data_IF_943376441242
#
_entry.id   IF_943376441242
#
_cell.length_a   1.000
_cell.length_b   1.000
_cell.length_c   1.000
_cell.angle_alpha   90.00
_cell.angle_beta   90.00
_cell.angle_gamma   90.00
#
_symmetry.space_group_name_H-M   'P 1'
#
loop_
_entity.id
_entity.type
_entity.pdbx_description
1 polymer ?
#
# COMPACT_ATOMS: atom_id res chain seq x y z
N UNK A 1 5.46 -2.80 -0.55
CA UNK A 1 5.55 -2.92 -1.80
C UNK A 1 5.44 -1.76 -3.25
N UNK A 2 6.30 -2.44 -4.04
CA UNK A 2 6.00 -1.25 -5.12
C UNK A 2 6.21 -1.81 -6.61
N UNK A 3 5.69 -0.91 -7.71
CA UNK A 3 6.39 -1.42 -8.81
C UNK A 3 8.26 -0.91 -9.20
N UNK A 4 9.05 -2.05 -9.42
CA UNK A 4 9.88 -1.69 -9.33
C UNK A 4 10.66 -2.03 -11.11
N UNK A 5 9.31 -1.90 -11.85
CA UNK A 5 9.96 -1.85 -13.05
C UNK A 5 9.49 -0.16 -13.67
N UNK A 6 10.42 -0.15 -14.64
CA UNK A 6 11.08 1.11 -15.30
C UNK A 6 9.51 2.12 -15.42
N UNK A 7 8.36 1.56 -15.14
CA UNK A 7 7.12 2.88 -15.43
C UNK A 7 6.62 3.35 -13.96
N UNK A 8 7.53 2.08 -12.47
CA UNK A 8 6.82 2.72 -11.15
C UNK A 8 5.73 3.34 -11.34
N UNK A 9 5.01 2.53 -11.80
CA UNK A 9 2.90 2.69 -11.92
C UNK A 9 2.58 2.69 -10.38
N UNK A 10 3.15 1.97 -9.69
CA UNK A 10 2.40 2.11 -7.97
C UNK A 10 3.67 2.26 -6.90
N UNK A 11 3.44 2.81 -5.92
CA UNK A 11 4.61 1.98 -4.40
C UNK A 11 2.76 2.04 -3.08
N UNK A 12 3.03 1.24 -2.45
CA UNK A 12 2.49 1.31 -1.47
C UNK A 12 2.91 0.82 -0.28
N UNK A 13 2.68 1.77 0.56
CA UNK A 13 2.94 2.19 2.19
C UNK A 13 2.20 1.96 3.29
N UNK A 14 2.67 0.91 4.25
CA UNK A 14 1.91 1.02 5.21
C UNK A 14 3.12 1.59 6.90
N UNK A 15 2.09 2.03 7.36
CA UNK A 15 3.12 2.63 8.93
C UNK A 15 1.72 2.26 10.03
N UNK A 16 2.76 1.59 11.29
CA UNK A 16 2.26 1.47 12.27
C UNK A 16 1.47 2.78 12.45
N UNK A 17 0.12 2.90 13.78
CA UNK A 17 -0.68 3.70 14.54
C UNK A 17 -0.04 3.54 15.96
N UNK A 18 -0.87 5.06 16.58
CA UNK A 18 -0.89 4.84 18.34
C UNK A 18 -2.35 4.20 18.61
N UNK A 19 -3.34 3.93 17.24
CA UNK A 19 -4.62 4.08 17.63
C UNK A 19 -4.88 2.44 17.72
N UNK A 20 -5.77 2.16 19.00
CA UNK A 20 -5.58 0.57 19.09
C UNK A 20 -6.58 -0.51 18.66
N UNK A 21 -8.00 0.65 18.04
CA UNK A 21 -8.90 0.07 16.97
C UNK A 21 -7.81 0.07 15.40
N UNK A 22 -7.33 0.43 15.28
CA UNK A 22 -6.53 1.17 13.57
C UNK A 22 -5.61 1.02 13.80
N UNK A 23 -4.53 0.13 14.40
CA UNK A 23 -3.17 -0.08 14.56
C UNK A 23 -1.75 0.50 13.14
N UNK A 24 -2.71 0.40 11.93
CA UNK A 24 -2.02 0.64 10.63
C UNK A 24 -2.85 1.89 9.80
N UNK A 25 -2.08 2.40 9.28
CA UNK A 25 -2.43 3.71 8.39
C UNK A 25 -1.82 3.02 6.74
N UNK A 26 -2.40 3.78 5.89
CA UNK A 26 -2.30 2.98 4.22
C UNK A 26 -2.37 4.04 3.65
N UNK A 27 -0.75 4.24 3.09
CA UNK A 27 -0.94 5.19 1.49
C UNK A 27 -0.23 4.36 0.74
N UNK A 28 -1.07 5.14 -0.40
CA UNK A 28 -1.05 4.59 -1.93
C UNK A 28 -0.38 5.58 -2.86
N UNK A 29 0.58 5.36 -3.29
CA UNK A 29 1.06 6.37 -4.76
C UNK A 29 0.21 5.88 -5.88
N UNK A 30 -0.33 6.29 -6.57
CA UNK A 30 -0.94 5.61 -8.02
C UNK A 30 -0.88 6.43 -9.48
N UNK A 31 -0.04 6.23 -9.94
CA UNK A 31 0.67 7.10 -10.91
C UNK A 31 1.32 8.16 -10.06
N UNK A 32 0.49 9.73 -10.51
CA UNK A 32 1.03 10.68 -9.52
C UNK A 32 -0.72 11.03 -8.58
N UNK A 33 -0.90 10.48 -8.43
CA UNK A 33 -2.51 10.69 -7.20
C UNK A 33 -1.75 9.83 -6.26
N UNK A 34 -2.31 10.78 -4.77
CA UNK A 34 -1.86 9.96 -3.64
C UNK A 34 -3.35 9.30 -3.22
N UNK A 35 -3.21 8.24 -2.42
CA UNK A 35 -3.91 8.16 -1.75
C UNK A 35 -3.86 7.80 -0.39
N UNK A 36 -4.37 8.20 0.46
CA UNK A 36 -4.43 7.70 1.79
C UNK A 36 -5.66 6.61 2.79
N UNK A 37 -5.64 6.05 3.77
CA UNK A 37 -6.67 5.44 4.22
C UNK A 37 -6.22 5.08 5.75
N UNK A 38 -6.81 6.02 6.71
CA UNK A 38 -6.23 6.34 7.79
C UNK A 38 -7.44 6.85 8.86
N UNK A 39 -7.15 6.83 10.04
CA UNK A 39 -7.70 7.49 11.32
C UNK A 39 -7.27 8.50 11.70
N UNK A 40 -8.13 9.37 11.86
CA UNK A 40 -7.66 11.35 11.91
C UNK A 40 -7.51 11.17 13.04
N UNK A 41 -7.98 10.63 14.23
CA UNK A 41 -8.35 10.69 15.61
C UNK A 41 -8.97 9.33 16.35
N UNK A 42 -8.62 9.30 17.55
CA UNK A 42 -8.41 8.56 18.09
C UNK A 42 -9.82 7.36 18.11
N UNK A 43 -11.19 8.28 18.52
CA UNK A 43 -12.48 8.07 18.22
C UNK A 43 -12.93 8.17 16.49
N UNK A 44 -12.24 8.55 15.55
CA UNK A 44 -12.55 8.34 14.40
C UNK A 44 -12.37 7.19 13.61
N UNK A 45 -13.82 6.83 12.67
CA UNK A 45 -13.63 5.46 11.80
C UNK A 45 -12.23 5.89 10.89
N UNK A 46 -11.89 5.24 9.57
CA UNK A 46 -11.28 5.03 8.59
C UNK A 46 -11.89 6.46 7.90
N UNK A 47 -10.76 7.09 7.30
CA UNK A 47 -11.72 7.80 6.43
C UNK A 47 -10.46 8.00 5.19
N UNK A 48 -10.80 8.41 3.53
CA UNK A 48 -9.99 7.81 2.54
C UNK A 48 -9.84 9.47 2.65
N UNK A 49 -8.46 9.56 1.99
CA UNK A 49 -8.43 11.06 1.26
C UNK A 49 -7.32 10.93 -0.22
N UNK A 50 -7.29 11.65 -1.33
CA UNK A 50 -7.20 11.57 -2.25
C UNK A 50 -6.40 13.18 -2.53
N UNK A 51 -5.29 13.30 -2.70
CA UNK A 51 -4.68 14.37 -2.64
C UNK A 51 -4.89 15.33 -1.90
N UNK A 52 -4.87 14.60 -0.54
CA UNK A 52 -4.80 15.09 1.05
C UNK A 52 -6.01 15.99 1.37
N UNK A 53 -7.34 15.48 -0.24
CA UNK A 53 -8.85 15.69 0.56
C UNK A 53 -9.64 14.72 0.52
N UNK A 54 -10.40 14.96 1.26
CA UNK A 54 -11.04 13.74 1.77
C UNK A 54 -12.32 13.65 1.13
N UNK A 55 -12.64 12.25 0.65
CA UNK A 55 -13.27 11.65 -0.42
C UNK A 55 -14.61 10.93 -0.23
N UNK A 56 -15.93 11.01 -0.19
CA UNK A 56 -16.31 9.70 0.05
C UNK A 56 -16.95 8.96 -0.33
N UNK A 57 -16.48 7.55 0.23
CA UNK A 57 -17.13 6.41 -0.60
C UNK A 57 -17.73 5.28 0.72
N UNK A 58 -18.82 5.00 -0.36
CA UNK A 58 -19.91 3.93 0.13
C UNK A 58 -20.33 2.91 -0.36
N UNK A 59 -21.13 1.50 0.61
CA UNK A 59 -21.57 0.51 -0.18
C UNK A 59 -22.13 0.97 -1.57
N UNK A 60 -23.19 1.88 -1.80
CA UNK A 60 -23.71 2.16 -2.92
C UNK A 60 -23.04 3.00 -3.64
N UNK A 61 -22.16 3.87 -3.07
CA UNK A 61 -21.16 4.80 -4.63
C UNK A 61 -20.06 4.96 -4.18
N UNK A 62 -19.45 3.58 -4.73
CA UNK A 62 -17.70 3.66 -5.35
C UNK A 62 -17.21 4.99 -5.21
N UNK A 63 -16.11 5.67 -4.66
CA UNK A 63 -15.33 6.56 -5.22
C UNK A 63 -14.49 6.29 -6.62
N UNK A 64 -15.01 6.99 -7.91
CA UNK A 64 -14.20 6.65 -9.04
C UNK A 64 -13.20 8.04 -8.88
N UNK A 65 -11.61 7.81 -9.22
CA UNK A 65 -10.96 8.77 -9.32
C UNK A 65 -10.22 8.57 -10.84
N UNK A 66 -10.30 9.62 -11.94
CA UNK A 66 -10.11 9.17 -12.65
C UNK A 66 -8.60 10.71 -13.25
N UNK A 67 -8.04 10.35 -14.24
CA UNK A 67 -6.68 11.17 -15.14
C UNK A 67 -7.19 10.89 -16.82
N UNK A 68 -7.05 12.18 -17.24
CA UNK A 68 -7.41 12.08 -18.76
C UNK A 68 -8.90 11.84 -18.80
N UNK A 69 -10.00 11.42 -18.60
CA UNK A 69 -11.50 10.91 -18.58
C UNK A 69 -11.27 9.63 -18.23
N UNK A 70 -10.17 8.86 -18.25
CA UNK A 70 -9.75 7.19 -17.57
C UNK A 70 -9.58 6.69 -16.39
N UNK A 71 -10.43 6.09 -15.57
CA UNK A 71 -10.82 5.93 -14.30
C UNK A 71 -8.96 5.20 -14.08
N UNK A 72 -8.34 5.45 -13.18
CA UNK A 72 -7.15 5.59 -12.19
C UNK A 72 -7.12 4.44 -11.56
N UNK A 73 -8.23 4.53 -11.00
CA UNK A 73 -8.90 3.49 -9.93
C UNK A 73 -10.06 3.63 -8.91
N UNK A 74 -10.66 3.01 -8.32
CA UNK A 74 -12.02 2.91 -7.67
C UNK A 74 -11.72 2.75 -6.38
N UNK A 75 -12.01 3.46 -5.68
CA UNK A 75 -12.35 2.85 -3.48
C UNK A 75 -13.61 2.75 -3.40
N UNK A 76 -13.65 1.41 -3.25
CA UNK A 76 -14.88 0.92 -2.53
C UNK A 76 -15.20 0.21 -1.33
N UNK A 77 -16.04 0.43 -0.74
CA UNK A 77 -15.87 -0.03 1.15
C UNK A 77 -17.59 -0.72 1.37
N UNK A 78 -16.95 -1.84 2.02
CA UNK A 78 -17.69 -3.37 2.26
C UNK A 78 -17.80 -3.31 3.93
N UNK A 79 -18.60 -3.18 4.29
CA UNK A 79 -18.79 -3.30 5.73
C UNK A 79 -17.74 -2.64 6.30
N UNK A 80 -16.78 -3.18 6.96
CA UNK A 80 -15.26 -2.03 7.60
C UNK A 80 -14.31 -2.50 6.70
N UNK A 81 -14.26 -2.96 5.33
CA UNK A 81 -13.24 -2.97 4.41
C UNK A 81 -13.66 -1.90 3.62
N UNK A 82 -12.00 -1.31 3.33
CA UNK A 82 -11.99 -0.60 2.17
C UNK A 82 -11.22 -1.15 1.22
N UNK A 83 -11.96 -1.37 -0.55
CA UNK A 83 -10.99 -1.95 -1.30
C UNK A 83 -10.69 -0.69 -2.38
N UNK A 84 -9.64 -1.12 -2.79
CA UNK A 84 -8.61 -0.36 -4.04
C UNK A 84 -8.15 -0.88 -5.10
N UNK A 85 -9.17 -0.25 -5.99
CA UNK A 85 -8.83 -1.11 -7.30
C UNK A 85 -8.28 -0.64 -8.54
N UNK A 86 -7.09 -0.44 -8.86
CA UNK A 86 -7.06 -0.05 -10.08
C UNK A 86 -6.46 -0.74 -11.35
N UNK A 87 -6.98 -1.15 -11.85
CA UNK A 87 -7.31 -1.86 -13.22
C UNK A 87 -6.12 -1.98 -14.24
N UNK A 88 -6.48 -0.62 -14.77
CA UNK A 88 -4.85 -0.28 -15.66
C UNK A 88 -3.95 -0.72 -15.38
N UNK A 89 -3.22 -0.32 -14.15
CA UNK A 89 -2.09 -0.72 -13.30
C UNK A 89 -2.20 -2.26 -12.23
N UNK A 90 -3.48 -3.15 -12.83
CA UNK A 90 -3.44 -4.77 -12.10
C UNK A 90 -3.45 -4.78 -10.94
N UNK A 91 -3.74 -3.98 -9.73
CA UNK A 91 -3.39 -3.54 -8.53
C UNK A 91 -4.88 -3.96 -7.72
N UNK A 92 -5.03 -4.56 -6.75
CA UNK A 92 -5.91 -4.86 -6.33
C UNK A 92 -5.59 -4.56 -4.51
N UNK A 93 -6.28 -4.20 -3.14
CA UNK A 93 -5.63 -3.74 -2.25
C UNK A 93 -6.94 -4.00 -1.41
N UNK A 94 -7.09 -4.54 -0.59
CA UNK A 94 -8.36 -4.95 0.54
C UNK A 94 -7.65 -4.55 2.02
N UNK A 95 -8.14 -3.49 2.77
CA UNK A 95 -7.64 -3.12 3.70
C UNK A 95 -8.83 -2.21 4.84
N UNK A 96 -8.96 -3.22 6.10
CA UNK A 96 -9.50 -2.55 7.18
C UNK A 96 -9.21 -1.71 8.67
N UNK A 97 -7.72 -1.22 8.59
CA UNK A 97 -7.58 -0.44 9.51
C UNK A 97 -6.14 -1.24 10.57
N UNK A 98 -6.09 -2.85 10.09
CA UNK A 98 -5.30 -3.85 10.92
C UNK A 98 -4.82 -4.29 10.10
N UNK A 99 -5.23 -4.76 9.00
CA UNK A 99 -5.01 -6.20 7.64
C UNK A 99 -4.84 -5.48 6.67
N UNK A 100 -3.85 -5.63 6.04
CA UNK A 100 -3.49 -5.09 4.50
C UNK A 100 -3.68 -6.36 3.37
N UNK A 101 -4.51 -7.06 2.70
CA UNK A 101 -3.79 -7.54 1.31
C UNK A 101 -3.62 -6.90 0.50
N UNK A 102 -2.65 -7.29 -0.37
CA UNK A 102 -2.28 -6.94 -1.70
C UNK A 102 -2.15 -7.86 -2.88
N UNK A 103 -3.15 -7.84 -3.75
CA UNK A 103 -3.05 -8.79 -5.44
C UNK A 103 -2.47 -8.00 -6.24
N UNK A 104 -1.53 -8.50 -6.87
CA UNK A 104 -0.66 -7.47 -8.38
C UNK A 104 -1.36 -8.73 -9.34
N UNK A 105 -1.25 -8.21 -11.09
CA UNK A 105 -1.65 -8.84 -11.93
C UNK A 105 -0.22 -9.65 -12.37
N UNK A 106 -0.11 -10.62 -12.69
CA UNK A 106 1.04 -11.88 -13.64
C UNK A 106 2.17 -10.51 -14.44
N UNK A 107 1.82 -9.81 -15.05
CA UNK A 107 2.56 -9.15 -16.08
C UNK A 107 3.86 -8.62 -14.49
N UNK A 108 3.66 -8.28 -13.42
CA UNK A 108 4.62 -7.56 -12.28
C UNK A 108 5.09 -8.93 -12.11
N UNK A 109 5.47 -10.16 -12.20
CA UNK A 109 6.07 -11.04 -12.16
C UNK A 109 7.63 -10.68 -12.00
N UNK A 110 8.40 -10.66 -11.02
CA UNK A 110 9.86 -10.23 -11.07
C UNK A 110 10.32 -8.98 -11.12
N UNK A 111 8.96 -8.00 -11.04
CA UNK A 111 8.92 -6.46 -11.32
C UNK A 111 8.86 -5.58 -10.06
N UNK A 112 8.55 -6.49 -9.04
CA UNK A 112 8.13 -5.99 -7.72
C UNK A 112 9.04 -5.79 -6.61
N UNK A 113 9.02 -4.96 -5.58
CA UNK A 113 9.95 -4.79 -4.73
C UNK A 113 9.69 -3.99 -3.59
N UNK A 114 10.02 -4.94 -2.59
CA UNK A 114 9.33 -4.69 -0.80
C UNK A 114 9.16 -6.07 -0.20
N UNK A 115 8.57 -5.43 1.18
CA UNK A 115 8.50 -6.59 2.33
C UNK A 115 7.57 -7.57 1.73
N UNK A 116 6.64 -8.05 0.59
CA UNK A 116 6.12 -9.10 -0.24
C UNK A 116 6.95 -9.44 -1.44
N UNK A 117 8.05 -9.01 -1.61
CA UNK A 117 9.18 -9.94 -2.39
C UNK A 117 9.73 -9.04 -3.80
N UNK A 118 9.86 -9.83 -4.99
CA UNK A 118 9.79 -9.21 -5.93
C UNK A 118 8.83 -10.00 -7.37
N UNK A 119 8.43 -11.05 -6.51
CA UNK A 119 6.93 -11.78 -7.28
C UNK A 119 7.30 -13.02 -8.19
N UNK A 120 8.42 -13.21 -8.17
CA UNK A 120 9.18 -13.87 -9.26
C UNK A 120 9.16 -15.82 -9.14
N UNK A 121 8.23 -15.94 -7.74
CA UNK A 121 8.01 -17.36 -7.61
C UNK A 121 9.21 -18.09 -7.16
N UNK A 122 10.14 -17.56 -6.90
CA UNK A 122 11.35 -18.18 -5.93
C UNK A 122 11.11 -18.14 -4.54
N UNK A 123 10.86 -19.25 -3.51
CA UNK A 123 10.82 -18.88 -2.47
C UNK A 123 12.36 -19.09 -1.82
N UNK A 124 13.16 -18.89 -2.13
CA UNK A 124 14.71 -19.24 -1.50
C UNK A 124 15.38 -17.77 -1.37
N UNK A 125 14.71 -16.64 -2.37
CA UNK A 125 15.24 -15.29 -2.27
C UNK A 125 14.59 -14.31 -2.19
N UNK A 126 13.27 -14.13 -1.31
CA UNK A 126 12.37 -13.71 -0.87
C UNK A 126 12.85 -12.08 0.10
N UNK A 127 14.01 -12.57 0.84
CA UNK A 127 14.30 -12.04 1.72
C UNK A 127 15.51 -10.77 0.68
N UNK A 128 15.28 -10.44 0.33
CA UNK A 128 16.34 -9.78 -1.08
C UNK A 128 16.10 -8.10 -0.90
N UNK A 129 16.61 -7.41 -0.15
CA UNK A 129 16.71 -6.13 0.11
C UNK A 129 16.31 -4.98 -1.05
N UNK A 130 16.87 -3.55 -0.85
CA UNK A 130 16.25 -2.98 -2.11
C UNK A 130 17.95 -2.28 -2.33
N UNK A 131 19.10 -2.84 -1.62
CA UNK A 131 20.26 -2.96 -2.61
C UNK A 131 20.79 -4.46 -3.13
N UNK A 132 19.44 -5.00 -3.34
CA UNK A 132 20.08 -6.64 -3.47
C UNK A 132 20.75 -7.56 -2.20
N UNK A 133 20.70 -7.29 -1.74
CA UNK A 133 21.48 -7.89 -0.24
C UNK A 133 20.27 -8.70 -0.30
N UNK A 134 21.05 -10.17 0.09
CA UNK A 134 20.20 -11.01 0.44
C UNK A 134 20.34 -11.44 2.13
N UNK A 135 19.28 -11.42 2.81
CA UNK A 135 19.27 -11.39 4.58
C UNK A 135 18.52 -13.12 4.89
N UNK A 136 19.77 -12.88 5.81
CA UNK A 136 19.43 -14.28 6.68
C UNK A 136 18.55 -13.92 7.81
N UNK A 137 17.95 -12.69 8.12
CA UNK A 137 17.21 -12.73 8.89
C UNK A 137 16.10 -11.32 8.49
N UNK A 138 14.65 -11.98 8.64
CA UNK A 138 13.20 -11.67 8.02
C UNK A 138 13.16 -10.05 8.98
N UNK A 139 13.88 -10.07 10.10
CA UNK A 139 13.83 -8.90 10.52
C UNK A 139 14.50 -7.85 10.24
N UNK A 140 15.98 -8.03 9.96
CA UNK A 140 17.12 -7.31 9.02
C UNK A 140 16.74 -7.04 7.74
N UNK A 141 16.04 -8.06 6.73
CA UNK A 141 15.41 -7.62 5.82
C UNK A 141 14.14 -6.72 6.38
N UNK A 142 13.41 -6.83 6.59
CA UNK A 142 12.11 -5.81 7.15
C UNK A 142 12.54 -4.28 7.47
N UNK A 143 13.65 -4.43 8.29
CA UNK A 143 14.39 -2.90 8.55
C UNK A 143 14.77 -1.91 7.23
N UNK A 144 15.45 -2.98 6.17
CA UNK A 144 16.05 -2.67 5.03
C UNK A 144 14.84 -1.63 4.34
N UNK A 145 13.86 -2.02 4.44
CA UNK A 145 12.36 -1.21 3.48
C UNK A 145 11.67 -0.08 4.50
N UNK A 146 12.57 0.28 6.04
CA UNK A 146 11.57 1.34 6.49
C UNK A 146 12.21 2.45 5.50
N UNK A 147 10.78 3.48 4.95
CA UNK A 147 11.34 4.98 4.80
C UNK A 147 11.11 5.35 5.72
N UNK A 148 12.65 5.82 5.88
CA UNK A 148 12.90 7.20 7.29
C UNK A 148 11.77 8.47 6.88
N UNK A 149 12.08 8.83 7.96
CA UNK A 149 11.22 10.21 7.85
C UNK A 149 11.33 10.86 9.36
N UNK A 150 11.31 11.95 10.08
CA UNK A 150 11.66 12.50 11.12
C UNK A 150 10.73 11.92 12.06
N UNK A 151 9.45 11.16 11.88
CA UNK A 151 9.01 10.94 12.86
C UNK A 151 8.61 9.21 12.58
N UNK A 152 9.68 8.92 11.65
CA UNK A 152 9.75 7.24 11.55
C UNK A 152 11.00 7.03 11.30
N UNK A 153 11.03 5.83 12.30
CA UNK A 153 12.85 5.45 12.68
C UNK A 153 12.69 3.67 12.16
N UNK A 154 13.78 3.08 11.59
CA UNK A 154 14.23 2.14 12.27
C UNK A 154 14.00 1.40 13.47
N UNK A 155 13.32 0.43 13.76
CA UNK A 155 13.57 -0.29 15.25
C UNK A 155 15.15 -0.57 15.53
N UNK A 156 15.27 0.02 16.81
CA UNK A 156 16.83 0.22 16.99
C UNK A 156 17.24 -1.39 16.99
N UNK A 157 16.52 -2.50 17.46
CA UNK A 157 17.17 -3.61 18.27
C UNK A 157 15.81 -4.86 17.46
#
# INVERSE_FOLDING_TARGET
>A
SRDCSPNKRFLILARATGNPSFAKALKLFIHQTELEILSVSGDSGLIVRVDGSKVEATSERPYSHTDHDVELFEVRTQDKWFEVVSKPYGIYITFNGNLLFVQAAHFYRGKLCGLCGDYNLDRNHELSGPDGHHYNSSLEFAKSYVVTSPDCHAPAH
#
